data_IF_996877058154
#
_entry.id   IF_996877058154
#
_cell.length_a   1.000
_cell.length_b   1.000
_cell.length_c   1.000
_cell.angle_alpha   90.00
_cell.angle_beta   90.00
_cell.angle_gamma   90.00
#
_symmetry.space_group_name_H-M   'P 1'
#
loop_
_entity.id
_entity.type
_entity.pdbx_description
1 polymer ?
#
# COMPACT_ATOMS: atom_id res chain seq x y z
N UNK A 1 6.32 -4.06 4.51
CA UNK A 1 4.97 -3.93 5.11
C UNK A 1 4.10 -2.85 4.39
N UNK A 2 2.78 -2.86 4.70
CA UNK A 2 1.87 -1.72 4.38
C UNK A 2 1.65 -0.82 5.64
N UNK A 3 1.36 0.46 5.37
CA UNK A 3 0.90 1.45 6.38
C UNK A 3 -0.66 1.58 6.33
N UNK A 4 -1.18 2.14 5.22
CA UNK A 4 -2.62 2.36 5.00
C UNK A 4 -3.00 1.77 3.62
N UNK A 5 -3.62 0.58 3.66
CA UNK A 5 -4.39 0.07 2.50
C UNK A 5 -5.92 0.32 2.72
N UNK A 6 -6.51 0.59 1.57
CA UNK A 6 -7.80 -0.03 1.13
C UNK A 6 -7.70 -1.59 1.15
N UNK A 7 -7.67 -2.05 -0.07
CA UNK A 7 -7.70 -3.48 -0.44
C UNK A 7 -6.50 -3.74 -1.43
N UNK A 8 -6.76 -4.24 -2.65
CA UNK A 8 -5.71 -4.55 -3.66
C UNK A 8 -5.34 -3.39 -4.64
N UNK A 9 -6.33 -2.72 -5.25
CA UNK A 9 -6.11 -1.84 -6.45
C UNK A 9 -5.75 -0.34 -6.25
N UNK A 11 -5.61 0.16 -2.84
CA UNK A 11 -4.78 0.04 -1.62
C UNK A 11 -3.29 -0.22 -1.88
N UNK A 12 -2.97 -1.35 -2.55
CA UNK A 12 -1.56 -1.74 -2.82
C UNK A 12 -1.26 -2.04 -4.33
N UNK A 13 -1.14 -1.00 -5.21
CA UNK A 13 -0.29 -1.06 -6.43
C UNK A 13 1.21 -1.11 -6.02
N UNK A 14 1.84 -0.08 -6.48
CA UNK A 14 3.00 0.60 -5.79
C UNK A 14 3.08 0.94 -4.27
N UNK A 15 1.86 1.03 -3.84
CA UNK A 15 1.44 0.88 -2.43
C UNK A 15 1.71 -0.44 -1.65
N UNK A 16 2.34 -1.45 -2.24
CA UNK A 16 2.86 -2.67 -1.50
C UNK A 16 3.81 -2.51 -0.28
N UNK A 17 4.75 -1.70 -0.67
CA UNK A 17 5.44 -0.75 0.24
C UNK A 17 4.72 0.63 0.31
N UNK A 18 3.70 0.74 1.18
CA UNK A 18 2.94 2.02 1.39
C UNK A 18 3.65 3.10 2.26
N UNK A 19 4.46 2.70 3.25
CA UNK A 19 5.21 3.62 4.19
C UNK A 19 6.07 4.80 3.64
N UNK A 20 6.83 4.26 2.74
CA UNK A 20 7.54 4.98 1.66
C UNK A 20 6.60 5.72 0.66
N UNK A 21 5.74 4.94 -0.02
CA UNK A 21 4.91 5.44 -1.15
C UNK A 21 3.57 4.68 -1.27
#
# INVERSE_FOLDING_TARGET
RIHMVYSKRXGKPRGYAFIEY
#
